data_IF_298042222420
#
_entry.id   IF_298042222420
#
_cell.length_a   1.000
_cell.length_b   1.000
_cell.length_c   1.000
_cell.angle_alpha   90.00
_cell.angle_beta   90.00
_cell.angle_gamma   90.00
#
_symmetry.space_group_name_H-M   'P 1'
#
loop_
_entity.id
_entity.type
_entity.pdbx_description
1 polymer ?
#
# COMPACT_ATOMS: atom_id res chain seq x y z
N UNK A 1 1.48 -34.67 12.19
CA UNK A 1 0.79 -33.41 11.17
C UNK A 1 0.40 -32.35 11.81
N UNK A 2 0.97 -31.28 11.35
CA UNK A 2 0.75 -29.68 12.57
C UNK A 2 -0.44 -28.80 12.21
N UNK A 3 -1.38 -29.42 10.83
CA UNK A 3 -2.75 -29.08 10.44
C UNK A 3 -3.52 -30.07 11.55
N UNK A 4 -3.49 -31.08 11.80
CA UNK A 4 -4.43 -31.88 12.45
C UNK A 4 -4.33 -31.97 13.63
N UNK A 5 -4.48 -30.75 14.27
CA UNK A 5 -4.73 -30.41 15.70
C UNK A 5 -6.07 -29.87 15.87
N UNK A 6 -7.59 -31.24 15.61
CA UNK A 6 -8.86 -30.92 15.40
C UNK A 6 -9.01 -31.41 17.30
N UNK A 7 -9.43 -30.50 17.99
CA UNK A 7 -10.69 -30.95 18.97
C UNK A 7 -12.25 -30.78 18.52
N UNK A 8 -12.85 -31.58 18.39
CA UNK A 8 -14.49 -31.86 18.31
C UNK A 8 -15.40 -30.49 18.18
N UNK A 9 -14.57 -29.37 18.91
CA UNK A 9 -15.31 -27.94 18.60
C UNK A 9 -15.07 -27.09 18.48
N UNK A 10 -13.51 -27.14 17.88
CA UNK A 10 -12.25 -25.44 17.57
C UNK A 10 -11.62 -26.24 16.48
N UNK A 11 -10.81 -25.66 15.27
CA UNK A 11 -9.54 -25.28 14.97
C UNK A 11 -8.69 -24.56 15.59
N UNK A 12 -7.78 -25.58 16.13
CA UNK A 12 -6.81 -24.62 17.32
C UNK A 12 -5.56 -24.39 16.64
N UNK A 13 -5.70 -24.19 15.31
CA UNK A 13 -4.27 -22.99 14.70
C UNK A 13 -4.91 -22.80 13.26
N UNK A 14 -5.14 -20.89 13.02
CA UNK A 14 -5.11 -20.56 11.83
C UNK A 14 -3.73 -20.05 11.40
N UNK A 15 -3.38 -20.44 10.22
CA UNK A 15 -2.27 -20.52 9.77
C UNK A 15 -2.56 -19.36 8.08
N UNK A 16 -1.89 -18.26 8.42
CA UNK A 16 -1.93 -17.06 7.20
C UNK A 16 -0.25 -17.13 6.54
N UNK A 17 -0.19 -17.65 5.69
CA UNK A 17 0.84 -17.16 4.66
C UNK A 17 1.74 -16.39 3.80
N UNK A 18 2.38 -15.25 3.97
CA UNK A 18 2.41 -14.46 3.21
C UNK A 18 3.72 -14.58 2.51
N UNK A 19 3.82 -13.98 1.57
CA UNK A 19 5.12 -13.79 0.65
C UNK A 19 5.37 -13.40 -0.35
N UNK A 20 5.88 -13.14 -1.25
CA UNK A 20 6.11 -12.54 -2.48
C UNK A 20 5.73 -13.67 -4.13
N UNK A 21 5.54 -13.16 -4.91
CA UNK A 21 4.81 -14.04 -5.69
C UNK A 21 5.31 -15.45 -6.00
N UNK A 22 6.92 -15.45 -6.07
CA UNK A 22 7.80 -16.23 -6.24
C UNK A 22 7.78 -17.25 -5.48
N UNK A 23 7.18 -17.30 -4.08
CA UNK A 23 7.24 -18.33 -3.12
C UNK A 23 5.01 -19.24 -3.79
N UNK A 24 4.58 -18.56 -4.59
CA UNK A 24 3.73 -19.43 -5.37
C UNK A 24 4.11 -20.57 -6.02
N UNK A 25 5.04 -20.73 -6.85
CA UNK A 25 5.27 -21.84 -7.84
C UNK A 25 6.23 -22.48 -6.28
N UNK A 26 6.55 -22.50 -6.06
CA UNK A 26 7.49 -23.16 -4.83
C UNK A 26 6.58 -23.74 -3.60
N UNK A 27 5.60 -23.37 -3.41
CA UNK A 27 4.83 -23.57 -2.66
C UNK A 27 3.40 -24.79 -3.00
N UNK A 28 3.55 -24.46 -4.87
CA UNK A 28 2.34 -25.65 -5.57
C UNK A 28 3.41 -27.43 -5.79
N UNK A 29 4.96 -27.14 -5.66
CA UNK A 29 5.91 -28.32 -5.75
C UNK A 29 5.19 -28.75 -3.78
N UNK A 30 4.98 -28.42 -3.13
CA UNK A 30 4.53 -29.29 -1.94
C UNK A 30 2.69 -29.86 -2.01
N UNK A 31 2.75 -30.35 -2.52
CA UNK A 31 1.29 -30.76 -3.29
C UNK A 31 0.33 -31.27 -1.44
N UNK A 32 0.95 -32.01 -0.55
CA UNK A 32 0.11 -32.19 0.47
C UNK A 32 0.18 -30.74 1.31
N UNK A 33 0.49 -29.67 1.12
CA UNK A 33 0.39 -28.24 1.53
C UNK A 33 -0.50 -27.42 1.09
N UNK A 34 -0.30 -27.76 -0.21
CA UNK A 34 -1.01 -27.08 -2.02
C UNK A 34 -2.57 -27.18 -1.33
N UNK A 35 -2.77 -28.63 -1.28
CA UNK A 35 -4.02 -29.06 -0.85
C UNK A 35 -4.93 -29.01 0.26
N UNK A 36 -4.36 -28.44 1.34
CA UNK A 36 -4.77 -27.93 2.06
C UNK A 36 -5.25 -26.26 2.22
N UNK A 37 -4.76 -25.48 1.05
CA UNK A 37 -4.89 -24.08 1.47
C UNK A 37 -6.18 -23.68 0.81
N UNK A 38 -7.10 -23.30 1.93
CA UNK A 38 -8.36 -22.97 1.64
C UNK A 38 -8.45 -21.71 0.64
N UNK A 39 -8.08 -20.72 0.79
CA UNK A 39 -7.85 -19.64 0.40
C UNK A 39 -6.37 -18.76 -0.12
N UNK A 40 -6.52 -19.09 -1.73
CA UNK A 40 -5.45 -18.18 -1.99
C UNK A 40 -5.61 -17.05 -3.27
N UNK A 41 -5.03 -15.95 -2.38
CA UNK A 41 -5.07 -14.48 -3.06
C UNK A 41 -3.87 -13.88 -3.39
N UNK A 42 -4.04 -13.16 -4.27
CA UNK A 42 -2.86 -12.03 -4.98
C UNK A 42 -3.72 -10.79 -4.82
N UNK A 43 -2.66 -9.91 -3.45
CA UNK A 43 -3.38 -8.45 -3.46
C UNK A 43 -2.74 -7.80 -5.09
N UNK A 44 -4.06 -7.13 -5.36
CA UNK A 44 -3.23 -6.32 -6.44
C UNK A 44 -3.53 -4.97 -6.23
N UNK A 45 -2.63 -4.14 -6.94
CA UNK A 45 -2.77 -3.00 -6.56
C UNK A 45 -3.97 -2.12 -6.69
N UNK A 46 -3.93 -0.90 -5.96
CA UNK A 46 -5.11 -0.55 -5.46
C UNK A 46 -5.25 0.51 -7.01
N UNK A 47 -6.80 0.13 -7.20
CA UNK A 47 -7.20 1.61 -8.55
C UNK A 47 -7.37 2.88 -7.73
N UNK A 48 -7.54 4.23 -8.82
CA UNK A 48 -7.25 5.77 -8.12
C UNK A 48 -8.29 6.12 -7.40
N UNK A 49 -9.35 5.47 -7.24
CA UNK A 49 -10.51 5.69 -5.75
C UNK A 49 -9.66 5.40 -4.69
N UNK A 50 -9.80 4.39 -5.00
CA UNK A 50 -8.44 3.51 -3.26
C UNK A 50 -7.37 3.78 -3.37
N UNK A 51 -6.84 4.59 -3.97
CA UNK A 51 -5.52 5.16 -3.56
C UNK A 51 -6.21 6.48 -3.00
N UNK A 52 -7.19 7.20 -3.38
CA UNK A 52 -7.74 8.05 -2.32
C UNK A 52 -8.07 7.81 -0.87
N UNK A 53 -8.75 6.96 -1.14
CA UNK A 53 -9.47 6.24 0.26
C UNK A 53 -8.00 6.05 1.38
N UNK A 54 -7.04 5.59 0.81
CA UNK A 54 -6.39 5.00 1.55
C UNK A 54 -5.64 6.12 1.73
N UNK A 55 -5.38 7.23 1.62
CA UNK A 55 -4.87 8.39 1.54
C UNK A 55 -5.57 9.25 2.90
N UNK A 56 -6.75 9.53 2.54
CA UNK A 56 -7.77 9.77 3.63
C UNK A 56 -7.97 9.44 4.59
N UNK A 57 -7.83 7.51 4.66
CA UNK A 57 -7.73 6.78 5.85
C UNK A 57 -6.77 6.81 6.41
N UNK A 58 -5.24 7.29 6.12
CA UNK A 58 -4.39 6.99 6.62
C UNK A 58 -4.17 8.52 7.59
N UNK A 59 -4.34 9.60 6.56
CA UNK A 59 -4.26 10.90 7.82
C UNK A 59 -5.49 11.01 8.46
N UNK A 60 -6.62 10.27 8.68
CA UNK A 60 -7.57 10.14 9.91
C UNK A 60 -6.91 9.35 10.77
N UNK A 61 -6.16 8.36 10.81
CA UNK A 61 -5.54 7.81 11.55
C UNK A 61 -4.59 8.35 12.23
N UNK A 62 -3.49 9.00 11.56
CA UNK A 62 -2.56 10.19 11.88
C UNK A 62 -3.46 11.60 12.91
N UNK A 63 -4.62 10.98 13.11
CA UNK A 63 -5.39 12.88 13.60
C UNK A 63 -5.69 13.92 12.63
N UNK A 64 -5.74 13.59 11.19
CA UNK A 64 -6.28 15.30 10.54
C UNK A 64 -7.69 14.64 10.44
N UNK A 65 -8.21 15.88 10.74
CA UNK A 65 -9.78 15.70 10.91
C UNK A 65 -10.35 17.21 10.44
N UNK A 66 -9.72 17.89 9.73
CA UNK A 66 -9.90 19.15 8.54
C UNK A 66 -10.66 18.81 7.40
N UNK A 67 -11.75 19.44 6.79
CA UNK A 67 -12.67 19.56 5.79
C UNK A 67 -11.85 19.54 4.48
N UNK A 68 -10.75 20.40 4.98
CA UNK A 68 -10.08 20.89 3.86
C UNK A 68 -8.98 19.36 3.39
N UNK A 69 -8.81 18.94 1.95
CA UNK A 69 -7.71 17.90 1.64
C UNK A 69 -6.53 17.98 1.64
N UNK A 70 -6.06 17.53 2.14
CA UNK A 70 -4.02 18.05 1.86
C UNK A 70 -4.11 17.74 0.54
N UNK A 71 -4.57 16.88 -0.04
CA UNK A 71 -4.03 16.31 -1.61
C UNK A 71 -4.84 16.65 -2.54
N UNK A 72 -5.08 17.84 -3.61
CA UNK A 72 -6.05 17.59 -4.90
C UNK A 72 -6.38 16.87 -4.84
N UNK A 73 -7.72 16.43 -6.18
CA UNK A 73 -7.74 15.57 -6.64
C UNK A 73 -6.92 15.38 -7.66
N UNK A 74 -6.43 16.39 -8.44
CA UNK A 74 -4.95 16.35 -9.41
C UNK A 74 -3.86 15.91 -9.45
N UNK A 75 -3.62 16.11 -7.36
CA UNK A 75 -2.54 15.46 -7.03
C UNK A 75 -2.66 13.96 -6.50
N UNK A 76 -4.04 13.38 -6.35
CA UNK A 76 -4.27 11.83 -5.76
C UNK A 76 -4.42 10.96 -7.73
N UNK A 77 -4.44 11.67 -8.89
CA UNK A 77 -4.42 11.17 -10.13
C UNK A 77 -2.79 11.12 -10.41
N UNK A 78 -2.21 12.41 -10.10
CA UNK A 78 -0.52 12.08 -10.30
C UNK A 78 0.55 11.47 -9.37
N UNK A 79 -0.46 10.71 -7.90
CA UNK A 79 0.19 9.93 -7.32
C UNK A 79 0.19 8.52 -7.65
N UNK A 80 -1.74 8.50 -7.88
CA UNK A 80 -1.90 7.03 -8.62
C UNK A 80 -1.09 6.41 -10.07
N UNK A 81 -0.84 7.50 -10.81
CA UNK A 81 -0.31 7.51 -12.25
C UNK A 81 1.60 7.29 -12.43
N UNK A 82 1.81 7.81 -11.35
CA UNK A 82 3.23 7.48 -10.67
C UNK A 82 3.39 5.90 -9.95
N UNK A 83 2.51 5.74 -9.19
CA UNK A 83 2.82 4.87 -8.12
C UNK A 83 2.04 3.82 -8.69
N UNK A 84 0.92 3.21 -9.80
CA UNK A 84 0.06 2.48 -10.39
C UNK A 84 -0.38 1.92 -9.15
N UNK A 85 -0.92 2.17 -7.94
CA UNK A 85 -1.95 1.92 -6.97
C UNK A 85 -0.68 1.07 -6.10
N UNK A 86 0.59 1.30 -6.59
CA UNK A 86 0.94 0.61 -5.34
C UNK A 86 1.55 1.01 -3.48
N UNK A 87 0.73 0.32 -2.82
CA UNK A 87 0.54 1.32 -1.56
C UNK A 87 1.83 1.57 -0.70
N UNK A 88 2.98 1.02 -0.94
CA UNK A 88 4.22 1.02 -0.80
C UNK A 88 5.11 2.47 -1.38
N UNK A 89 4.76 2.46 -2.63
CA UNK A 89 5.06 3.62 -3.18
C UNK A 89 4.48 4.98 -3.26
N UNK A 90 2.80 4.65 -2.90
CA UNK A 90 1.87 6.10 -2.70
C UNK A 90 2.33 6.59 -0.91
N UNK A 91 2.84 5.68 -0.22
CA UNK A 91 3.25 6.19 1.07
C UNK A 91 4.55 6.65 0.96
N UNK A 92 5.44 6.68 0.40
CA UNK A 92 6.51 7.03 0.01
C UNK A 92 6.43 8.38 -0.54
N UNK A 93 5.69 8.48 -1.43
CA UNK A 93 5.51 9.98 -2.40
C UNK A 93 4.48 10.71 -1.45
N UNK A 94 3.60 10.64 -0.47
CA UNK A 94 2.76 11.49 0.08
C UNK A 94 3.55 11.82 1.32
N UNK A 95 4.66 10.71 2.06
CA UNK A 95 5.37 11.28 2.87
C UNK A 95 6.36 12.49 2.70
N UNK A 96 6.83 12.35 1.39
CA UNK A 96 7.62 13.21 0.48
C UNK A 96 7.30 14.71 0.54
N UNK A 97 5.81 14.35 0.55
CA UNK A 97 4.33 15.95 0.12
C UNK A 97 4.56 16.11 1.34
N UNK A 98 4.17 15.40 2.56
CA UNK A 98 4.03 16.15 3.81
C UNK A 98 5.07 16.73 4.44
N UNK A 99 6.20 16.03 4.18
CA UNK A 99 7.39 16.87 4.53
C UNK A 99 7.85 18.40 3.77
N UNK A 100 7.59 18.39 2.72
CA UNK A 100 7.39 19.56 1.95
C UNK A 100 6.48 20.88 2.82
N UNK A 101 5.29 20.13 2.51
CA UNK A 101 4.54 21.06 3.19
C UNK A 101 4.17 21.77 4.49
N UNK A 102 5.44 21.07 5.00
CA UNK A 102 5.82 21.43 6.40
C UNK A 102 6.95 22.44 6.58
N UNK A 103 8.07 21.96 5.67
CA UNK A 103 9.31 22.69 4.99
C UNK A 103 9.02 24.27 4.63
N UNK A 104 7.85 24.49 3.67
CA UNK A 104 7.52 25.35 3.06
C UNK A 104 6.13 26.15 3.83
N UNK A 105 5.84 25.74 4.79
CA UNK A 105 4.57 26.39 5.16
C UNK A 105 3.42 26.40 4.28
N UNK A 106 2.80 24.90 3.26
CA UNK A 106 2.38 25.18 2.54
C UNK A 106 0.92 24.10 3.55
N UNK A 107 -0.62 24.01 2.89
CA UNK A 107 -1.43 23.43 3.31
C UNK A 107 -1.78 22.65 2.97
N UNK A 108 -1.46 22.37 1.09
CA UNK A 108 -2.25 21.31 0.46
C UNK A 108 -1.25 21.25 -0.64
N UNK A 109 -0.97 20.15 -1.18
CA UNK A 109 -0.44 19.30 -2.26
C UNK A 109 -0.94 19.57 -3.33
N UNK A 110 -0.73 20.19 -4.44
CA UNK A 110 -1.28 20.51 -6.08
C UNK A 110 -0.62 19.24 -6.56
N UNK A 111 -1.18 18.84 -7.94
CA UNK A 111 -0.48 18.21 -9.01
C UNK A 111 0.85 18.80 -9.56
N UNK A 112 1.48 19.82 -9.17
CA UNK A 112 2.36 20.27 -9.81
C UNK A 112 3.58 19.99 -8.48
N UNK A 113 3.03 20.28 -7.45
CA UNK A 113 3.82 19.89 -6.10
C UNK A 113 4.31 18.61 -6.52
N UNK A 114 3.49 17.53 -6.39
CA UNK A 114 3.33 16.16 -6.85
C UNK A 114 4.75 15.30 -7.84
N UNK A 115 4.34 16.64 -9.09
CA UNK A 115 5.32 16.30 -10.23
C UNK A 115 6.61 16.74 -10.24
N UNK A 116 6.60 17.74 -9.13
CA UNK A 116 7.83 17.82 -8.89
C UNK A 116 9.01 17.32 -8.09
N UNK A 117 8.13 16.62 -6.93
CA UNK A 117 8.40 15.16 -5.97
C UNK A 117 9.08 14.05 -6.69
N UNK A 118 8.43 13.63 -7.61
CA UNK A 118 8.62 12.53 -8.67
C UNK A 118 9.73 13.12 -9.78
N UNK A 119 9.73 13.95 -9.95
CA UNK A 119 10.63 14.44 -10.88
C UNK A 119 12.11 14.62 -10.12
N UNK A 120 12.34 14.77 -8.82
CA UNK A 120 13.23 14.87 -7.63
C UNK A 120 13.58 13.01 -7.26
N UNK A 121 12.39 12.37 -7.38
CA UNK A 121 12.80 10.77 -7.06
C UNK A 121 13.55 10.53 -8.39
N UNK A 122 13.31 10.87 -9.61
CA UNK A 122 14.12 10.17 -10.73
C UNK A 122 15.20 10.76 -10.63
N UNK A 123 16.29 11.93 -10.17
CA UNK A 123 17.15 11.93 -10.67
C UNK A 123 17.91 11.75 -9.01
N UNK A 124 18.91 10.37 -9.77
CA UNK A 124 19.52 9.96 -8.58
C UNK A 124 20.54 10.92 -7.81
N UNK A 125 20.86 10.74 -7.01
CA UNK A 125 22.26 11.75 -6.34
C UNK A 125 22.83 11.01 -7.21
N UNK A 126 23.97 11.89 -7.95
CA UNK A 126 24.72 11.63 -8.64
C UNK A 126 25.87 11.13 -7.44
N UNK A 127 26.08 9.63 -8.01
CA UNK A 127 27.49 9.08 -7.29
C UNK A 127 28.63 9.48 -7.84
#
# INVERSE_FOLDING_TARGET
SLLNYETNEYKILQLILMGQMELLPRLAQIKNLWDRVALKYVLNPLEENEVKELIDFRLSQAGYASRYPIFTDGAIKAIYNYTQGYPRKIAMICHDALEYLVMYKKETADEELIQELIHREMKPIAA
#
